data_IF_902777168787
#
_entry.id   IF_902777168787
#
_cell.length_a   1.000
_cell.length_b   1.000
_cell.length_c   1.000
_cell.angle_alpha   90.00
_cell.angle_beta   90.00
_cell.angle_gamma   90.00
#
_symmetry.space_group_name_H-M   'P 1'
#
loop_
_entity.id
_entity.type
_entity.pdbx_description
1 polymer ?
#
# COMPACT_ATOMS: atom_id res chain seq x y z
N UNK A 1 -8.59 -22.43 -11.72
CA UNK A 1 -7.64 -23.41 -10.74
C UNK A 1 -6.66 -22.87 -10.35
N UNK A 2 -6.32 -22.40 -9.33
CA UNK A 2 -5.61 -21.75 -8.47
C UNK A 2 -4.11 -23.18 -8.31
N UNK A 3 -3.28 -22.10 -8.97
CA UNK A 3 -2.31 -23.02 -9.70
C UNK A 3 -0.56 -22.57 -8.33
N UNK A 4 -1.16 -22.86 -7.24
CA UNK A 4 0.45 -22.75 -6.43
C UNK A 4 1.75 -23.56 -6.61
N UNK A 5 1.44 -24.53 -7.18
CA UNK A 5 1.97 -25.84 -8.07
C UNK A 5 3.77 -25.25 -8.02
N UNK A 6 3.89 -23.90 -8.62
CA UNK A 6 5.15 -23.37 -8.83
C UNK A 6 5.83 -22.01 -7.94
N UNK A 7 4.92 -21.90 -6.89
CA UNK A 7 5.65 -20.65 -5.66
C UNK A 7 6.82 -21.24 -5.40
N UNK A 8 7.80 -20.52 -5.49
CA UNK A 8 9.32 -20.66 -5.01
C UNK A 8 9.01 -19.66 -3.58
N UNK A 9 10.27 -19.71 -2.54
CA UNK A 9 10.02 -19.40 -1.34
C UNK A 9 9.67 -17.71 -1.39
N UNK A 10 10.21 -17.09 -1.90
CA UNK A 10 9.89 -15.49 -2.44
C UNK A 10 9.36 -15.00 -2.64
N UNK A 11 8.34 -15.76 -3.76
CA UNK A 11 6.82 -15.38 -4.34
C UNK A 11 5.87 -15.77 -3.26
N UNK A 12 6.32 -16.82 -2.05
CA UNK A 12 5.20 -16.56 -1.21
C UNK A 12 5.53 -15.86 -0.10
N UNK A 13 6.92 -14.84 0.60
CA UNK A 13 6.86 -13.87 0.65
C UNK A 13 5.70 -13.11 0.19
N UNK A 14 6.32 -12.54 -1.18
CA UNK A 14 5.90 -11.53 -1.93
C UNK A 14 3.79 -11.69 -1.73
N UNK A 15 3.30 -13.19 -1.62
CA UNK A 15 2.16 -13.26 -1.62
C UNK A 15 1.49 -13.35 -0.10
N UNK A 16 2.59 -13.36 0.51
CA UNK A 16 2.42 -13.90 2.22
C UNK A 16 2.06 -12.32 2.80
N UNK A 17 3.07 -11.54 2.31
CA UNK A 17 3.40 -10.14 2.63
C UNK A 17 2.36 -8.91 2.04
N UNK A 18 1.73 -9.19 1.02
CA UNK A 18 0.75 -8.48 0.31
C UNK A 18 -0.83 -8.75 0.67
N UNK A 19 -0.60 -10.07 1.00
CA UNK A 19 -2.35 -11.02 2.05
C UNK A 19 -2.48 -9.73 3.63
N UNK A 20 -1.03 -9.97 4.21
CA UNK A 20 -0.87 -9.16 5.04
C UNK A 20 -1.34 -7.63 5.00
N UNK A 21 -0.88 -7.15 4.31
CA UNK A 21 -0.93 -5.26 3.78
C UNK A 21 -2.36 -5.16 3.26
N UNK A 22 -3.17 -6.76 3.00
CA UNK A 22 -4.54 -6.20 3.08
C UNK A 22 -5.70 -6.42 3.74
N UNK A 23 -4.72 -7.52 5.29
CA UNK A 23 -5.23 -7.48 6.24
C UNK A 23 -4.73 -5.84 7.09
N UNK A 24 -3.97 -5.43 7.09
CA UNK A 24 -3.32 -4.03 7.74
C UNK A 24 -4.29 -2.85 7.37
N UNK A 25 -4.60 -2.85 5.89
CA UNK A 25 -5.35 -2.01 5.67
C UNK A 25 -7.48 -2.28 5.99
N UNK A 26 -7.73 -3.56 5.96
CA UNK A 26 -8.82 -3.65 6.82
C UNK A 26 -8.96 -3.42 7.96
N UNK A 27 -7.81 -4.17 8.98
CA UNK A 27 -7.99 -3.53 10.36
C UNK A 27 -7.60 -1.60 10.90
N UNK A 28 -7.17 -1.05 9.87
CA UNK A 28 -7.56 0.32 9.65
C UNK A 28 -8.54 1.40 9.61
N UNK A 29 -9.25 0.42 8.14
CA UNK A 29 -10.13 0.57 8.11
C UNK A 29 -11.42 0.47 8.81
N UNK A 30 -11.30 -0.73 10.12
CA UNK A 30 -12.08 -1.07 10.90
C UNK A 30 -12.23 -0.10 12.28
N UNK A 31 -10.61 0.50 12.53
CA UNK A 31 -10.67 1.48 13.66
C UNK A 31 -11.00 3.40 12.78
N UNK A 32 -10.63 3.05 11.56
CA UNK A 32 -11.21 4.56 11.29
C UNK A 32 -12.66 4.47 11.79
N UNK A 33 -13.53 3.43 11.07
CA UNK A 33 -14.84 3.10 11.35
C UNK A 33 -15.29 3.49 12.77
N UNK A 34 -14.68 2.73 13.99
CA UNK A 34 -14.85 3.00 14.90
C UNK A 34 -14.72 4.23 15.72
N UNK A 35 -13.59 4.58 15.19
CA UNK A 35 -12.69 5.66 16.18
C UNK A 35 -13.74 7.30 15.82
N UNK A 36 -13.76 7.45 14.24
CA UNK A 36 -14.31 8.61 13.77
C UNK A 36 -15.93 8.59 12.97
N UNK A 37 -16.15 7.49 13.66
CA UNK A 37 -17.78 7.44 12.88
C UNK A 37 -18.71 9.08 13.70
N UNK A 38 -19.15 9.82 12.92
CA UNK A 38 -19.83 10.55 13.35
C UNK A 38 -20.91 10.11 14.53
N UNK A 39 -21.05 10.45 15.98
CA UNK A 39 -21.96 10.82 16.53
C UNK A 39 -21.83 9.20 17.06
N UNK A 40 -20.49 8.85 17.22
CA UNK A 40 -20.09 7.41 17.93
C UNK A 40 -19.07 7.70 19.24
N UNK A 41 -20.10 7.33 20.31
CA UNK A 41 -18.75 7.02 21.78
C UNK A 41 -17.86 6.14 21.42
N UNK A 42 -16.54 6.53 21.10
CA UNK A 42 -15.18 6.13 21.22
C UNK A 42 -15.44 4.99 22.09
N UNK A 43 -15.38 3.46 21.41
CA UNK A 43 -15.30 2.22 21.97
C UNK A 43 -13.72 2.01 22.41
N UNK A 44 -13.66 1.15 23.93
CA UNK A 44 -12.48 0.36 23.43
C UNK A 44 -11.51 -0.70 22.28
N UNK A 45 -12.72 -0.63 21.71
CA UNK A 45 -12.11 -1.49 20.36
C UNK A 45 -11.42 -1.10 19.78
N UNK A 46 -11.12 0.34 19.56
CA UNK A 46 -10.23 0.91 18.41
C UNK A 46 -9.11 0.82 18.66
N UNK A 47 -7.97 0.66 19.84
CA UNK A 47 -6.98 0.22 20.48
C UNK A 47 -6.42 -1.34 19.93
N UNK A 48 -6.97 -1.85 19.70
CA UNK A 48 -7.52 -3.48 19.00
C UNK A 48 -7.47 -3.52 17.86
N UNK A 49 -7.88 -2.75 16.81
CA UNK A 49 -8.03 -2.75 15.14
C UNK A 49 -6.54 -1.62 15.17
N UNK A 50 -6.02 -0.79 15.68
CA UNK A 50 -4.77 0.17 15.45
C UNK A 50 -3.95 -1.31 15.43
N UNK A 51 -3.63 -1.66 16.69
CA UNK A 51 -2.81 -2.43 16.67
C UNK A 51 -2.52 -3.55 15.90
N UNK A 52 -3.48 -4.30 15.51
CA UNK A 52 -3.68 -5.68 14.46
C UNK A 52 -2.76 -4.93 13.26
N UNK A 53 -3.67 -3.51 12.89
CA UNK A 53 -2.83 -2.78 11.76
C UNK A 53 -1.52 -2.65 11.61
N UNK A 54 -0.67 -2.16 13.01
CA UNK A 54 0.44 -2.18 12.94
C UNK A 54 1.56 -3.37 13.03
N UNK A 55 0.54 -4.64 13.64
CA UNK A 55 1.47 -5.66 13.75
C UNK A 55 1.51 -6.26 12.16
N UNK A 56 0.24 -6.46 11.51
CA UNK A 56 0.10 -6.85 10.49
C UNK A 56 0.71 -6.34 9.14
N UNK A 57 1.08 -4.44 9.66
CA UNK A 57 1.78 -4.08 8.36
C UNK A 57 3.36 -4.05 8.72
N UNK A 58 3.72 -4.29 9.68
CA UNK A 58 5.33 -4.42 10.28
C UNK A 58 5.55 -5.73 9.82
N UNK A 59 5.13 -7.39 9.60
CA UNK A 59 4.94 -8.23 9.08
C UNK A 59 4.87 -8.17 7.54
N UNK A 60 3.69 -7.39 7.38
CA UNK A 60 4.18 -7.21 5.48
C UNK A 60 5.22 -6.76 4.87
N UNK A 61 5.66 -5.99 5.26
CA UNK A 61 7.05 -4.71 5.03
C UNK A 61 8.09 -5.64 4.80
N UNK A 62 8.46 -6.56 5.82
CA UNK A 62 9.53 -7.40 6.27
C UNK A 62 9.43 -8.83 5.01
N UNK A 63 8.26 -9.38 5.06
CA UNK A 63 8.15 -10.25 3.97
C UNK A 63 8.42 -9.59 2.72
N UNK A 64 7.76 -9.05 2.07
CA UNK A 64 7.73 -8.06 1.16
C UNK A 64 8.96 -8.02 0.65
N UNK A 65 9.52 -6.99 1.73
CA UNK A 65 11.12 -6.94 1.81
C UNK A 65 12.01 -7.99 1.36
N UNK A 66 11.83 -9.41 2.01
CA UNK A 66 12.24 -10.43 1.92
C UNK A 66 12.35 -11.03 0.64
N UNK A 67 11.06 -11.16 0.04
CA UNK A 67 10.59 -11.92 -1.35
C UNK A 67 11.38 -10.95 -1.99
N UNK A 68 10.77 -9.71 -2.29
CA UNK A 68 11.59 -8.58 -3.39
C UNK A 68 12.86 -8.76 -3.57
N UNK A 69 13.48 -8.59 -2.23
CA UNK A 69 14.89 -8.89 -2.70
C UNK A 69 16.03 -9.75 -2.82
N UNK A 70 15.33 -11.11 -2.44
CA UNK A 70 15.72 -12.80 -3.20
C UNK A 70 15.57 -12.88 -4.55
N UNK A 71 14.03 -12.21 -5.22
CA UNK A 71 13.68 -11.92 -6.62
C UNK A 71 14.61 -10.78 -7.20
N UNK A 72 15.13 -10.02 -6.90
CA UNK A 72 15.90 -8.87 -7.74
C UNK A 72 17.14 -9.21 -8.16
N UNK A 73 17.73 -10.38 -7.58
CA UNK A 73 19.48 -10.50 -7.88
C UNK A 73 19.22 -11.08 -9.08
N UNK A 74 17.76 -12.00 -9.51
CA UNK A 74 17.79 -12.68 -10.51
C UNK A 74 16.97 -11.90 -12.06
N UNK A 75 16.04 -11.03 -11.22
CA UNK A 75 15.69 -10.04 -12.37
C UNK A 75 16.94 -9.21 -12.66
N UNK A 76 15.83 -9.57 -14.24
CA UNK A 76 16.40 -8.66 -15.67
C UNK A 76 15.43 -6.98 -15.79
N UNK A 77 14.89 -6.91 -14.73
CA UNK A 77 14.10 -5.47 -14.86
C UNK A 77 14.67 -4.50 -14.32
N UNK A 78 13.96 -3.16 -13.94
CA UNK A 78 14.39 -2.59 -13.38
C UNK A 78 15.01 -2.32 -12.24
N UNK A 79 16.08 -1.67 -12.00
CA UNK A 79 16.66 -2.53 -10.38
C UNK A 79 15.79 -1.81 -9.49
N UNK A 80 14.76 -2.38 -8.35
CA UNK A 80 14.04 -2.08 -7.32
C UNK A 80 14.55 -1.29 -6.54
N UNK A 81 16.16 -0.97 -6.21
CA UNK A 81 17.01 0.47 -5.53
C UNK A 81 16.47 1.94 -6.08
N UNK A 82 15.92 1.95 -7.65
CA UNK A 82 15.94 3.13 -8.32
C UNK A 82 14.20 3.43 -7.65
N UNK A 83 13.23 2.41 -7.74
CA UNK A 83 11.61 2.20 -7.17
C UNK A 83 11.90 3.07 -5.95
N UNK A 84 12.88 2.74 -5.53
CA UNK A 84 12.66 2.82 -3.79
C UNK A 84 13.41 4.38 -3.66
N UNK A 85 14.87 4.28 -4.60
CA UNK A 85 15.38 6.08 -4.29
C UNK A 85 14.57 7.22 -5.09
N UNK A 86 13.60 6.91 -5.92
CA UNK A 86 12.59 8.10 -6.67
C UNK A 86 11.67 7.61 -5.82
N UNK A 87 11.08 6.81 -5.02
CA UNK A 87 9.70 7.52 -4.04
C UNK A 87 9.89 8.01 -2.40
N UNK A 88 11.42 7.48 -2.04
CA UNK A 88 12.34 8.02 -1.24
C UNK A 88 12.17 10.16 -1.79
N UNK A 89 13.06 10.05 -2.99
CA UNK A 89 13.34 11.18 -3.67
C UNK A 89 11.75 12.44 -3.47
N UNK A 90 10.53 11.44 -4.11
CA UNK A 90 9.55 11.42 -4.18
C UNK A 90 9.00 12.39 -2.35
N UNK A 91 8.97 11.81 -1.74
CA UNK A 91 8.75 12.04 -0.05
C UNK A 91 9.72 13.07 0.54
N UNK A 92 10.55 13.34 0.12
CA UNK A 92 11.64 14.39 0.52
C UNK A 92 11.29 16.10 -0.40
N UNK A 93 10.73 15.78 -1.94
CA UNK A 93 9.82 16.89 -2.07
C UNK A 93 8.08 17.26 -1.59
N UNK A 94 7.35 16.17 -1.66
CA UNK A 94 6.24 16.54 -1.38
C UNK A 94 6.42 17.18 0.58
N UNK A 95 7.52 16.71 1.51
CA UNK A 95 7.26 16.90 2.31
C UNK A 95 8.14 18.96 2.60
N UNK A 96 8.60 19.57 1.84
CA UNK A 96 8.23 20.76 2.04
C UNK A 96 6.74 21.68 1.04
N UNK A 97 6.41 20.55 0.03
CA UNK A 97 5.05 20.84 -0.43
C UNK A 97 4.19 21.09 0.31
N UNK A 98 3.94 20.34 1.30
CA UNK A 98 2.69 20.06 1.70
C UNK A 98 3.12 20.92 3.24
N UNK A 99 4.03 21.17 3.89
CA UNK A 99 4.55 22.36 4.99
C UNK A 99 4.06 23.74 4.45
N UNK A 100 4.48 23.88 2.75
CA UNK A 100 3.96 25.33 2.21
C UNK A 100 2.99 25.54 1.40
N UNK A 101 2.36 24.55 1.07
CA UNK A 101 0.64 24.84 0.58
C UNK A 101 -0.08 24.26 1.27
N UNK A 102 -0.13 23.64 2.53
CA UNK A 102 -1.05 22.76 3.49
C UNK A 102 -0.55 23.53 5.01
N UNK A 103 0.37 23.93 5.20
CA UNK A 103 0.57 24.94 6.09
C UNK A 103 0.49 23.61 7.46
N UNK A 104 1.01 22.35 7.17
CA UNK A 104 1.02 21.15 8.23
C UNK A 104 2.30 20.63 7.60
N UNK A 105 3.05 19.69 8.79
CA UNK A 105 4.26 18.84 8.65
C UNK A 105 3.46 17.33 8.52
N UNK A 106 4.09 16.70 7.04
CA UNK A 106 3.61 15.42 6.54
C UNK A 106 3.47 14.44 7.81
N UNK A 107 2.29 13.95 7.72
CA UNK A 107 1.49 12.99 8.42
C UNK A 107 2.21 11.22 8.35
N UNK A 108 2.21 10.57 9.47
CA UNK A 108 2.47 9.18 9.43
C UNK A 108 1.71 8.30 8.18
N UNK A 109 0.17 9.05 7.73
CA UNK A 109 -0.77 8.46 6.51
C UNK A 109 0.52 8.71 5.50
N UNK A 110 1.05 9.82 5.00
CA UNK A 110 1.85 10.02 3.69
C UNK A 110 2.74 8.85 3.42
N UNK A 111 3.45 8.88 4.94
CA UNK A 111 4.61 7.92 5.15
C UNK A 111 4.29 6.44 4.57
N UNK A 112 2.89 5.91 5.12
CA UNK A 112 2.56 5.07 5.09
C UNK A 112 2.21 4.81 3.44
N UNK A 113 1.28 5.45 3.13
CA UNK A 113 1.41 5.33 1.54
C UNK A 113 2.39 5.51 0.50
N UNK A 114 3.12 6.36 1.23
CA UNK A 114 4.65 5.97 0.23
C UNK A 114 4.96 4.88 0.33
N UNK A 115 5.40 4.29 1.64
CA UNK A 115 6.00 2.83 1.73
C UNK A 115 5.56 1.48 0.83
N UNK A 116 3.98 1.71 1.27
CA UNK A 116 3.02 0.78 0.61
C UNK A 116 2.84 0.85 -1.05
N UNK A 117 3.42 2.02 -1.97
CA UNK A 117 3.40 2.18 -3.32
C UNK A 117 4.85 1.91 -3.81
N UNK A 118 6.15 2.52 -2.79
CA UNK A 118 7.33 1.88 -3.29
C UNK A 118 7.28 -0.12 -3.60
N UNK A 119 6.85 -0.58 -2.39
CA UNK A 119 6.91 -1.96 -2.02
C UNK A 119 5.93 -2.36 -3.50
N UNK A 120 4.36 -2.25 -3.44
CA UNK A 120 3.69 -2.66 -4.68
C UNK A 120 4.22 -2.40 -5.96
N UNK A 121 5.31 -1.20 -6.19
CA UNK A 121 5.59 -1.16 -7.52
C UNK A 121 6.74 -1.83 -7.39
N UNK A 122 7.82 -1.74 -6.45
CA UNK A 122 8.89 -2.73 -6.64
C UNK A 122 8.54 -4.76 -6.91
N UNK A 123 7.46 -4.76 -6.46
CA UNK A 123 7.04 -6.55 -6.48
C UNK A 123 6.33 -6.67 -8.05
N UNK A 124 5.76 -5.82 -8.56
CA UNK A 124 5.38 -5.63 -9.95
C UNK A 124 6.53 -5.56 -10.50
N UNK A 125 7.85 -5.03 -10.21
CA UNK A 125 8.83 -4.54 -11.18
C UNK A 125 9.62 -5.79 -11.29
N UNK A 126 9.89 -6.58 -10.14
CA UNK A 126 10.56 -7.63 -9.92
C UNK A 126 9.60 -9.04 -10.74
N UNK A 127 8.70 -8.62 -10.31
CA UNK A 127 8.22 -10.20 -11.01
C UNK A 127 7.63 -9.82 -12.34
N UNK A 128 7.88 -8.40 -12.96
CA UNK A 128 8.37 -8.56 -14.31
C UNK A 128 9.38 -8.91 -14.80
N UNK A 129 10.55 -8.82 -13.97
CA UNK A 129 12.17 -8.63 -14.17
C UNK A 129 12.42 -10.10 -14.82
N UNK A 130 11.66 -10.89 -13.68
CA UNK A 130 11.51 -12.22 -13.74
C UNK A 130 10.81 -13.08 -14.92
N UNK A 131 10.30 -12.57 -15.82
CA UNK A 131 9.31 -12.78 -16.45
C UNK A 131 8.23 -14.00 -16.35
N UNK A 132 7.70 -13.50 -14.80
CA UNK A 132 6.26 -14.16 -14.25
C UNK A 132 5.35 -13.18 -14.24
N UNK A 133 5.49 -12.34 -14.76
CA UNK A 133 4.56 -11.09 -15.12
C UNK A 133 4.55 -10.45 -16.90
N UNK A 134 3.57 -10.80 -17.81
CA UNK A 134 3.79 -10.70 -19.54
C UNK A 134 3.85 -8.57 -19.20
N UNK A 135 4.20 -8.01 -19.53
CA UNK A 135 4.28 -6.44 -19.84
C UNK A 135 2.27 -6.07 -19.80
N UNK A 136 1.50 -6.47 -19.97
CA UNK A 136 0.01 -6.13 -19.76
C UNK A 136 -0.25 -5.98 -18.45
N UNK A 137 0.00 -7.52 -17.96
CA UNK A 137 -0.44 -7.49 -16.36
C UNK A 137 0.55 -6.09 -15.29
N UNK A 138 1.88 -6.21 -15.86
CA UNK A 138 2.80 -5.31 -14.83
C UNK A 138 2.35 -3.75 -15.11
N UNK A 139 1.88 -3.73 -16.08
CA UNK A 139 1.67 -2.10 -16.70
C UNK A 139 0.50 -1.69 -15.80
N UNK A 140 -0.57 -2.71 -16.09
CA UNK A 140 -1.95 -2.65 -15.23
C UNK A 140 -1.72 -2.68 -13.72
N UNK A 141 -1.21 -3.27 -13.22
CA UNK A 141 -0.96 -3.35 -12.04
C UNK A 141 -0.35 -1.98 -11.17
N UNK A 142 1.06 -1.57 -12.11
CA UNK A 142 1.60 -0.30 -11.88
C UNK A 142 0.62 0.29 -11.68
N UNK A 143 -0.02 0.51 -12.91
CA UNK A 143 -0.97 2.35 -13.40
C UNK A 143 -2.17 1.72 -12.07
N UNK A 144 -2.81 1.23 -11.43
CA UNK A 144 -3.70 0.72 -10.27
C UNK A 144 -3.26 1.24 -9.11
N UNK A 145 -1.65 0.88 -8.87
CA UNK A 145 -0.93 1.34 -7.58
C UNK A 145 -1.15 3.35 -7.67
N UNK A 146 -0.21 3.09 -9.38
CA UNK A 146 -0.26 4.80 -9.47
C UNK A 146 -1.43 5.54 -9.39
N UNK A 147 -2.89 5.05 -9.77
CA UNK A 147 -4.15 5.32 -9.34
C UNK A 147 -4.61 5.76 -7.92
N UNK A 148 -4.36 4.38 -7.49
CA UNK A 148 -4.76 4.62 -5.92
C UNK A 148 -3.95 5.73 -4.98
N UNK A 149 -2.69 5.44 -5.30
CA UNK A 149 -1.69 6.42 -4.41
C UNK A 149 -1.96 7.90 -5.18
N UNK A 150 -2.26 8.58 -6.16
CA UNK A 150 -2.58 9.88 -6.70
C UNK A 150 -4.14 10.20 -5.89
N UNK A 151 -4.97 8.95 -6.13
CA UNK A 151 -6.16 9.21 -5.25
C UNK A 151 -5.84 9.38 -3.43
N UNK A 152 -5.16 8.46 -3.04
CA UNK A 152 -5.29 8.65 -1.85
C UNK A 152 -4.16 10.34 -1.30
N UNK A 153 -3.59 10.24 -2.04
CA UNK A 153 -2.93 12.17 -2.20
C UNK A 153 -3.81 13.13 -2.20
N UNK A 154 -4.68 12.56 -3.12
CA UNK A 154 -6.18 14.30 -3.38
C UNK A 154 -6.97 13.99 -2.29
N UNK A 155 -7.40 12.72 -1.54
CA UNK A 155 -7.99 12.61 -0.14
C UNK A 155 -7.64 13.22 1.11
N UNK A 156 -6.26 13.27 0.92
CA UNK A 156 -4.96 13.78 2.25
C UNK A 156 -5.94 14.70 1.91
N UNK A 157 -5.02 15.82 0.71
CA UNK A 157 -5.29 17.32 0.68
C UNK A 157 -6.32 18.06 0.94
N UNK A 158 -7.82 16.61 0.28
CA UNK A 158 -8.88 17.58 0.74
C UNK A 158 -9.60 17.48 2.02
N UNK A 159 -9.09 16.08 2.88
CA UNK A 159 -9.85 15.91 4.42
C UNK A 159 -9.71 17.12 5.32
N UNK A 160 -8.33 17.59 5.54
CA UNK A 160 -8.63 19.14 6.18
C UNK A 160 -9.40 20.29 5.81
N UNK A 161 -9.87 20.16 4.56
CA UNK A 161 -10.74 21.37 3.95
C UNK A 161 -12.28 21.06 3.75
N UNK A 162 -12.49 19.71 4.09
CA UNK A 162 -14.27 19.26 4.78
C UNK A 162 -14.60 19.54 6.27
N UNK A 163 -15.66 19.31 6.20
CA UNK A 163 -16.68 19.46 7.41
C UNK A 163 -16.10 17.96 8.03
N UNK A 164 -16.36 17.75 9.22
CA UNK A 164 -16.62 16.24 9.60
C UNK A 164 -17.03 15.07 9.27
N UNK A 165 -18.19 14.96 8.07
CA UNK A 165 -18.99 13.95 8.08
C UNK A 165 -18.20 13.86 6.35
N UNK A 166 -18.04 14.57 5.69
CA UNK A 166 -17.31 14.54 4.49
C UNK A 166 -16.14 14.18 4.60
N UNK A 167 -15.04 14.17 5.85
CA UNK A 167 -13.88 14.22 5.97
C UNK A 167 -13.70 12.58 6.22
N UNK A 168 -15.02 12.17 7.34
CA UNK A 168 -15.05 10.67 7.99
C UNK A 168 -15.52 10.02 6.37
N UNK A 169 -16.26 10.29 5.07
CA UNK A 169 -15.76 9.69 4.35
C UNK A 169 -14.69 9.44 3.34
N UNK A 170 -14.24 10.65 2.85
CA UNK A 170 -13.06 11.05 2.04
C UNK A 170 -11.63 10.41 2.92
N UNK A 171 -12.01 9.81 4.11
CA UNK A 171 -10.56 9.23 4.47
C UNK A 171 -10.86 7.22 4.52
N UNK A 172 -11.98 7.29 4.36
CA UNK A 172 -12.02 5.81 3.58
C UNK A 172 -11.93 5.61 2.63
N UNK A 173 -11.36 6.33 1.68
CA UNK A 173 -10.88 6.28 0.33
C UNK A 173 -10.01 5.53 0.03
N UNK A 174 -8.74 6.57 0.73
CA UNK A 174 -7.95 5.74 0.25
C UNK A 174 -7.52 4.16 1.07
N UNK A 175 -8.09 4.09 1.91
CA UNK A 175 -8.22 2.67 2.98
C UNK A 175 -8.77 1.57 1.65
N UNK A 176 -9.73 1.65 1.34
CA UNK A 176 -10.25 1.03 0.18
C UNK A 176 -9.89 0.70 -0.94
N UNK A 177 -9.14 1.34 -1.43
CA UNK A 177 -8.46 1.64 -2.93
C UNK A 177 -7.33 0.87 -2.74
N UNK A 178 -6.66 0.90 -1.52
CA UNK A 178 -5.46 0.21 -1.33
C UNK A 178 -5.85 -0.95 -1.29
N UNK A 179 -6.87 -1.55 -0.55
CA UNK A 179 -7.19 -3.20 -0.32
C UNK A 179 -7.46 -3.53 -1.27
N UNK A 180 -8.66 -2.67 -2.61
CA UNK A 180 -8.82 -3.20 -3.61
C UNK A 180 -7.81 -3.30 -4.24
N UNK A 181 -6.94 -2.93 -4.78
CA UNK A 181 -5.13 -2.76 -5.55
C UNK A 181 -4.61 -4.44 -5.13
N UNK A 182 -4.69 -4.27 -3.60
CA UNK A 182 -3.78 -5.66 -3.16
C UNK A 182 -4.69 -6.95 -3.29
N UNK A 183 -6.01 -6.50 -3.30
CA UNK A 183 -7.10 -7.72 -3.40
C UNK A 183 -6.45 -8.21 -5.31
N UNK A 184 -6.78 -7.23 -6.18
CA UNK A 184 -6.06 -7.37 -7.48
C UNK A 184 -4.84 -7.84 -7.59
N UNK A 185 -4.33 -7.02 -7.12
CA UNK A 185 -2.69 -8.12 -7.27
C UNK A 185 -2.60 -9.53 -6.68
N UNK A 186 -3.38 -9.86 -5.29
CA UNK A 186 -3.02 -11.45 -5.04
C UNK A 186 -4.08 -12.15 -6.30
N UNK A 187 -4.93 -11.74 -6.53
CA UNK A 187 -5.64 -12.19 -7.50
C UNK A 187 -5.18 -12.40 -8.72
N UNK A 188 -4.00 -11.30 -9.56
CA UNK A 188 -3.69 -12.07 -10.54
C UNK A 188 -2.13 -12.95 -10.22
N UNK A 189 -1.42 -12.21 -8.84
CA UNK A 189 -0.57 -13.76 -8.74
C UNK A 189 -0.77 -15.28 -8.32
N UNK A 190 -1.92 -15.43 -8.04
CA UNK A 190 -2.28 -16.70 -8.05
C UNK A 190 -2.93 -17.41 -8.87
N UNK A 191 -3.17 -16.80 -10.00
CA UNK A 191 -3.42 -17.20 -11.27
C UNK A 191 -2.51 -16.88 -12.70
N UNK A 192 -0.74 -16.64 -11.97
CA UNK A 192 0.19 -16.23 -12.97
C UNK A 192 1.11 -17.93 -12.50
#
# INVERSE_FOLDING_TARGET
>A
MICFRNFTAPLWEIFAGNLLLLFCSLFYLAWWVVSFRPNSSGGSAGGFYITAAFITGVAAIALMSGGINSLSQDSKGLPVKFILLGGAALFFVLLPVTAIVFHRIVTSELLIMHIWGALELSAVAVLYGTGRFGAGRAVTLAALVGIATVAGLICYMLYYRLDETASYWNGMVPLTTDAFVMAVFLGVLAVS
#
